data_IF_537134107872
#
_entry.id   IF_537134107872
#
_cell.length_a   1.000
_cell.length_b   1.000
_cell.length_c   1.000
_cell.angle_alpha   90.00
_cell.angle_beta   90.00
_cell.angle_gamma   90.00
#
_symmetry.space_group_name_H-M   'P 1'
#
loop_
_entity.id
_entity.type
_entity.pdbx_description
1 polymer ?
#
# COMPACT_ATOMS: atom_id res chain seq x y z
N UNK A 1 4.66 -5.23 11.66
CA UNK A 1 3.54 -4.62 10.62
C UNK A 1 1.92 -4.96 10.96
N UNK A 2 1.40 -5.53 10.95
CA UNK A 2 -0.08 -6.06 11.09
C UNK A 2 -0.36 -6.20 12.90
N UNK A 3 0.74 -6.70 13.80
CA UNK A 3 0.33 -6.31 15.06
C UNK A 3 0.68 -4.52 15.64
N UNK A 4 1.50 -4.11 14.62
CA UNK A 4 2.16 -2.70 15.54
C UNK A 4 0.98 -1.51 14.63
N UNK A 5 0.24 -1.78 13.41
CA UNK A 5 -0.62 -0.59 13.36
C UNK A 5 -1.69 -1.69 13.12
N UNK A 6 -2.39 -3.17 13.80
CA UNK A 6 -3.74 -2.93 13.52
C UNK A 6 -4.83 -2.78 12.75
N UNK A 7 -4.20 -3.60 11.35
CA UNK A 7 -5.26 -2.78 10.22
C UNK A 7 -6.51 -3.56 9.96
N UNK A 8 -8.08 -2.87 9.83
CA UNK A 8 -9.21 -3.59 9.65
C UNK A 8 -9.10 -4.14 8.52
N UNK A 9 -8.37 -4.08 7.51
CA UNK A 9 -7.62 -5.29 6.31
C UNK A 9 -6.64 -4.78 5.71
N UNK A 10 -5.75 -5.49 5.16
CA UNK A 10 -5.06 -5.91 4.38
C UNK A 10 -4.73 -6.47 2.81
N UNK A 11 -4.85 -5.44 1.91
CA UNK A 11 -5.44 -5.25 0.75
C UNK A 11 -4.00 -6.25 -0.33
N UNK A 12 -4.30 -7.29 -0.57
CA UNK A 12 -2.78 -8.00 -1.27
C UNK A 12 -3.30 -8.34 -3.07
N UNK A 13 -2.61 -7.70 -3.64
CA UNK A 13 -2.46 -8.41 -5.15
C UNK A 13 -2.06 -9.76 -5.11
N UNK A 14 -3.10 -10.60 -5.17
CA UNK A 14 -3.01 -11.89 -5.23
C UNK A 14 -2.38 -12.67 -7.14
N UNK A 15 -2.08 -11.99 -7.48
CA UNK A 15 -1.60 -12.19 -8.97
C UNK A 15 0.34 -12.46 -8.62
N UNK A 16 0.54 -13.59 -9.22
CA UNK A 16 2.13 -13.65 -9.33
C UNK A 16 2.34 -13.74 -7.77
N UNK A 17 3.62 -12.96 -7.36
CA UNK A 17 4.15 -13.12 -5.51
C UNK A 17 3.19 -12.57 -4.63
N UNK A 18 2.13 -12.17 -4.80
CA UNK A 18 0.89 -11.85 -3.69
C UNK A 18 0.33 -12.78 -3.40
N UNK A 19 0.23 -14.24 -4.07
CA UNK A 19 -0.70 -14.96 -3.60
C UNK A 19 0.30 -16.05 -2.96
N UNK A 20 1.91 -16.46 -3.12
CA UNK A 20 2.70 -16.81 -2.30
C UNK A 20 2.94 -16.40 -1.10
N UNK A 21 2.38 -14.51 -0.69
CA UNK A 21 2.77 -13.78 0.73
C UNK A 21 1.72 -14.26 1.20
N UNK A 22 -0.16 -14.75 0.48
CA UNK A 22 -0.97 -14.64 1.25
C UNK A 22 -0.82 -15.98 1.60
N UNK A 23 -0.36 -17.43 1.06
CA UNK A 23 -0.14 -18.75 1.52
C UNK A 23 0.81 -18.58 2.66
N UNK A 24 1.76 -17.83 2.32
CA UNK A 24 3.04 -17.58 4.02
C UNK A 24 1.95 -17.19 5.42
N UNK A 25 1.03 -16.40 4.50
CA UNK A 25 0.07 -15.20 5.94
C UNK A 25 -0.75 -16.46 6.09
N UNK A 26 -1.84 -17.21 5.80
CA UNK A 26 -2.90 -18.28 6.27
C UNK A 26 -2.27 -19.12 7.09
N UNK A 27 -1.12 -19.81 7.29
CA UNK A 27 -0.40 -20.69 8.22
C UNK A 27 0.30 -20.15 9.48
N UNK A 28 0.36 -20.51 10.26
CA UNK A 28 1.55 -20.58 11.40
C UNK A 28 3.03 -20.17 11.22
N UNK A 29 3.24 -19.16 11.50
CA UNK A 29 4.82 -18.67 11.28
C UNK A 29 5.77 -18.48 12.89
N UNK A 30 6.60 -18.56 12.50
CA UNK A 30 7.81 -17.89 13.71
C UNK A 30 8.84 -16.61 13.29
N UNK A 31 8.81 -16.10 13.86
CA UNK A 31 9.27 -14.77 13.81
C UNK A 31 11.38 -15.67 14.21
N UNK A 32 12.42 -14.74 13.99
CA UNK A 32 13.54 -14.86 14.06
C UNK A 32 14.24 -15.23 15.31
N UNK A 33 12.98 -14.36 16.47
CA UNK A 33 13.52 -14.64 17.63
C UNK A 33 12.33 -15.61 18.50
N UNK A 34 11.87 -16.86 18.05
CA UNK A 34 11.02 -17.54 18.05
C UNK A 34 9.53 -17.13 18.41
N UNK A 35 9.38 -15.89 17.77
CA UNK A 35 7.72 -15.57 18.50
C UNK A 35 6.53 -16.39 17.52
N UNK A 36 6.03 -16.67 18.01
CA UNK A 36 4.86 -17.42 17.32
C UNK A 36 3.92 -16.09 16.52
N UNK A 37 3.83 -16.30 15.41
CA UNK A 37 2.69 -15.42 14.55
C UNK A 37 0.94 -16.43 14.21
N UNK A 38 0.56 -15.62 14.72
CA UNK A 38 -1.16 -16.69 14.41
C UNK A 38 -1.36 -16.49 12.77
N UNK A 39 -2.56 -17.34 12.23
CA UNK A 39 -2.40 -17.31 10.82
C UNK A 39 -3.90 -15.99 10.44
N UNK A 40 -3.17 -15.32 9.09
CA UNK A 40 -4.44 -13.98 9.31
C UNK A 40 -5.20 -14.95 7.59
N UNK A 41 -6.30 -15.16 7.96
CA UNK A 41 -7.33 -15.45 7.09
C UNK A 41 -7.66 -14.69 5.63
N UNK A 42 -7.85 -15.17 4.75
CA UNK A 42 -8.39 -14.39 3.76
C UNK A 42 -10.05 -13.88 3.54
N UNK A 43 -10.75 -12.94 3.46
CA UNK A 43 -12.05 -12.47 3.38
C UNK A 43 -12.68 -13.00 2.62
N UNK A 44 -12.48 -12.92 1.05
CA UNK A 44 -13.19 -12.79 -0.15
C UNK A 44 -12.96 -13.93 -1.35
N UNK A 45 -12.17 -14.87 -0.34
CA UNK A 45 -11.63 -16.04 -1.45
C UNK A 45 -11.77 -17.56 -0.81
N UNK A 46 -13.42 -17.64 -0.07
CA UNK A 46 -13.25 -19.06 0.62
C UNK A 46 -13.08 -20.47 0.16
N UNK A 47 -13.34 -20.48 -1.35
CA UNK A 47 -12.97 -21.65 -2.38
C UNK A 47 -11.33 -21.92 -2.10
N UNK A 48 -10.82 -21.00 -2.12
CA UNK A 48 -9.22 -21.58 -2.05
C UNK A 48 -8.60 -21.28 -0.72
N UNK A 49 -9.31 -20.26 0.24
CA UNK A 49 -8.38 -19.86 1.27
C UNK A 49 -9.56 -20.14 2.17
N UNK A 50 -9.66 -21.49 2.44
CA UNK A 50 -11.22 -21.67 3.97
C UNK A 50 -10.76 -21.17 5.07
N UNK A 51 -11.40 -21.10 5.85
CA UNK A 51 -11.64 -19.84 7.31
C UNK A 51 -12.17 -21.24 7.97
N UNK A 52 -11.35 -21.24 9.08
CA UNK A 52 -11.82 -22.37 10.12
C UNK A 52 -12.65 -21.96 10.87
N UNK A 53 -13.99 -22.95 11.32
CA UNK A 53 -14.68 -22.20 12.21
C UNK A 53 -14.15 -21.18 13.60
N UNK A 54 -14.92 -20.68 13.61
CA UNK A 54 -14.88 -19.49 14.74
C UNK A 54 -13.44 -18.56 14.73
N UNK A 55 -12.71 -18.58 13.41
CA UNK A 55 -11.95 -17.68 12.71
C UNK A 55 -12.15 -16.40 11.86
N UNK A 56 -13.76 -16.75 11.98
CA UNK A 56 -14.24 -15.31 10.88
C UNK A 56 -13.58 -13.67 11.22
N UNK A 57 -12.95 -13.40 12.46
CA UNK A 57 -12.72 -12.31 12.96
C UNK A 57 -11.37 -12.47 12.69
N UNK A 58 -10.67 -13.24 12.26
CA UNK A 58 -9.18 -12.75 11.77
C UNK A 58 -8.92 -13.09 10.80
N UNK A 59 -9.97 -12.59 9.89
CA UNK A 59 -10.71 -12.98 8.18
C UNK A 59 -9.89 -11.60 8.03
N UNK A 60 -8.56 -10.75 7.95
CA UNK A 60 -8.16 -9.55 7.69
C UNK A 60 -7.60 -9.06 6.19
N UNK A 61 -7.16 -10.27 4.90
CA UNK A 61 -6.93 -10.29 3.91
C UNK A 61 -7.61 -10.40 3.06
N UNK A 62 -7.95 -8.80 2.20
CA UNK A 62 -8.86 -8.63 1.15
C UNK A 62 -7.80 -9.31 -0.19
N UNK A 63 -8.08 -9.86 -0.70
CA UNK A 63 -7.04 -10.95 -2.40
C UNK A 63 -8.14 -10.03 -3.38
N UNK A 64 -7.22 -9.53 -4.03
CA UNK A 64 -7.57 -8.66 -5.10
C UNK A 64 -6.70 -9.40 -6.06
N UNK A 65 -7.40 -9.72 -7.38
CA UNK A 65 -6.81 -10.75 -8.79
C UNK A 65 -7.45 -9.56 -9.45
N UNK A 66 -6.87 -8.28 -9.60
CA UNK A 66 -6.35 -7.30 -10.53
C UNK A 66 -6.89 -7.25 -11.79
N UNK A 67 -7.53 -7.82 -12.99
CA UNK A 67 -7.15 -7.83 -14.36
C UNK A 67 -7.67 -6.33 -14.88
N UNK A 68 -7.79 -6.30 -16.29
CA UNK A 68 -7.72 -4.64 -16.87
C UNK A 68 -8.81 -4.32 -16.62
N UNK A 69 -9.87 -4.83 -16.17
CA UNK A 69 -11.18 -4.21 -16.09
C UNK A 69 -11.06 -3.44 -14.75
N UNK A 70 -11.10 -3.85 -13.53
CA UNK A 70 -10.76 -4.02 -12.51
C UNK A 70 -9.52 -3.05 -12.05
N UNK A 71 -8.26 -3.07 -12.61
CA UNK A 71 -7.60 -2.04 -12.30
C UNK A 71 -7.88 -0.53 -13.29
N UNK A 72 -8.86 -0.83 -14.04
CA UNK A 72 -9.40 0.84 -14.49
C UNK A 72 -10.08 1.13 -13.57
N UNK A 73 -11.11 0.57 -13.10
CA UNK A 73 -11.73 0.92 -11.86
C UNK A 73 -11.09 1.23 -10.66
N UNK A 74 -10.00 0.83 -10.52
CA UNK A 74 -9.36 0.88 -9.07
C UNK A 74 -8.43 2.48 -9.18
N UNK A 75 -7.56 2.62 -10.38
CA UNK A 75 -6.80 3.89 -11.00
C UNK A 75 -8.14 4.71 -10.98
N UNK A 76 -9.20 4.53 -11.66
CA UNK A 76 -10.59 5.85 -11.60
C UNK A 76 -10.75 6.61 -10.68
N UNK A 77 -11.47 5.31 -9.44
CA UNK A 77 -11.42 5.62 -7.69
C UNK A 77 -10.42 6.55 -7.56
N UNK A 78 -9.15 6.20 -7.69
CA UNK A 78 -8.14 6.68 -6.96
C UNK A 78 -7.85 8.47 -7.29
N UNK A 79 -8.26 8.53 -8.58
CA UNK A 79 -8.18 10.11 -9.35
C UNK A 79 -9.39 10.55 -8.55
N UNK A 80 -10.91 10.27 -8.71
CA UNK A 80 -11.55 10.53 -7.88
C UNK A 80 -11.92 11.12 -6.62
N UNK A 81 -11.06 10.28 -5.93
CA UNK A 81 -10.79 10.51 -4.94
C UNK A 81 -9.08 11.37 -4.54
N UNK A 82 -8.55 11.57 -5.25
CA UNK A 82 -7.78 12.43 -5.07
C UNK A 82 -8.27 13.97 -5.22
N UNK A 83 -8.92 14.32 -6.70
CA UNK A 83 -9.55 15.48 -6.91
C UNK A 83 -10.67 16.02 -5.66
N UNK A 84 -10.90 15.09 -5.57
CA UNK A 84 -12.23 15.20 -4.43
C UNK A 84 -11.52 15.83 -3.26
N UNK A 85 -10.53 15.98 -3.01
CA UNK A 85 -9.36 16.08 -1.46
C UNK A 85 -9.73 14.90 -0.66
N UNK A 86 -10.28 13.61 -0.57
CA UNK A 86 -10.66 12.85 -0.06
C UNK A 86 -9.35 11.95 0.60
N UNK A 87 -7.92 12.95 -0.54
CA UNK A 87 -6.72 11.87 0.07
C UNK A 87 -5.87 12.75 0.50
N UNK A 88 -5.31 12.57 2.19
CA UNK A 88 -4.70 13.39 2.91
C UNK A 88 -3.13 12.96 2.37
N UNK A 89 -2.47 13.48 2.13
CA UNK A 89 -0.80 13.14 2.08
C UNK A 89 -0.10 14.05 2.90
N UNK A 90 0.98 13.33 3.28
CA UNK A 90 1.97 14.23 4.15
C UNK A 90 2.82 15.57 3.56
N UNK A 91 3.30 16.36 4.47
CA UNK A 91 3.91 17.68 4.07
C UNK A 91 5.20 17.09 3.09
N UNK A 92 5.67 17.33 2.36
CA UNK A 92 6.88 17.16 1.68
C UNK A 92 8.00 17.14 2.76
N UNK A 93 8.88 16.30 2.30
CA UNK A 93 9.92 15.79 3.18
C UNK A 93 11.13 16.94 3.16
N UNK A 94 10.98 17.72 2.02
CA UNK A 94 12.39 19.25 1.80
C UNK A 94 11.49 20.15 3.52
N UNK A 95 10.14 20.39 3.13
CA UNK A 95 9.27 21.51 3.87
C UNK A 95 9.67 20.82 5.63
N UNK A 96 9.64 19.54 5.75
CA UNK A 96 9.53 19.15 7.12
C UNK A 96 11.13 18.97 8.20
N UNK A 97 11.76 18.46 6.64
CA UNK A 97 13.26 18.54 7.01
C UNK A 97 13.89 19.90 7.28
N UNK A 98 13.89 21.04 6.65
CA UNK A 98 13.87 22.60 6.86
C UNK A 98 13.51 22.82 8.37
N UNK A 99 11.63 22.41 8.31
CA UNK A 99 11.48 22.82 9.92
C UNK A 99 11.97 22.30 10.97
N UNK A 100 12.49 21.04 10.71
CA UNK A 100 13.10 20.03 11.55
C UNK A 100 14.03 20.80 12.35
N UNK A 101 15.27 21.12 11.25
CA UNK A 101 16.85 21.86 11.10
C UNK A 101 16.70 23.30 11.96
N UNK A 102 15.22 23.58 11.92
CA UNK A 102 15.55 25.40 12.56
C UNK A 102 14.70 25.07 13.73
N UNK A 103 14.73 23.57 14.21
CA UNK A 103 14.78 23.53 16.07
C UNK A 103 15.79 23.28 16.64
N UNK A 104 16.15 23.34 17.83
CA UNK A 104 17.22 23.00 18.91
C UNK A 104 17.41 21.16 18.76
N UNK A 105 15.90 21.13 19.07
CA UNK A 105 15.85 19.46 19.09
C UNK A 105 16.21 18.90 17.79
N UNK A 106 15.85 18.99 16.76
CA UNK A 106 16.28 18.57 15.33
C UNK A 106 17.53 19.12 14.96
N UNK A 107 18.60 19.41 15.60
CA UNK A 107 19.96 20.10 15.40
C UNK A 107 20.55 19.30 16.04
N UNK A 108 20.55 18.46 17.41
CA UNK A 108 20.66 18.01 18.24
C UNK A 108 20.44 16.28 17.81
N UNK A 109 19.77 15.84 16.96
CA UNK A 109 19.26 14.72 16.75
C UNK A 109 20.46 13.97 16.00
N UNK A 110 20.74 12.91 16.14
CA UNK A 110 21.60 12.55 15.64
C UNK A 110 21.50 11.70 13.81
N UNK A 111 22.01 11.48 12.99
CA UNK A 111 21.92 10.80 11.96
C UNK A 111 20.74 9.86 11.88
N UNK A 112 20.57 8.98 12.22
CA UNK A 112 19.68 7.67 12.24
C UNK A 112 18.31 8.52 12.49
N UNK A 113 18.17 8.89 14.07
CA UNK A 113 17.02 9.38 14.79
C UNK A 113 16.26 9.69 13.63
N UNK A 114 17.04 10.83 12.72
CA UNK A 114 16.49 11.98 11.89
C UNK A 114 16.14 11.18 10.76
N UNK A 115 16.53 10.43 9.77
CA UNK A 115 16.23 9.29 9.06
C UNK A 115 15.44 8.94 9.50
N UNK A 116 14.96 8.34 10.92
CA UNK A 116 13.61 7.21 11.19
C UNK A 116 12.37 8.62 11.18
N UNK A 117 12.84 9.71 11.73
CA UNK A 117 11.69 10.95 11.53
C UNK A 117 11.45 11.12 10.71
N UNK A 118 12.57 11.50 9.37
CA UNK A 118 12.01 11.91 8.23
C UNK A 118 11.40 10.62 7.18
N UNK A 119 11.31 9.18 7.59
CA UNK A 119 11.27 8.29 6.36
C UNK A 119 9.63 8.09 6.35
N UNK A 120 9.15 8.55 6.98
CA UNK A 120 7.00 8.74 6.25
C UNK A 120 7.08 10.07 5.20
N UNK A 121 7.73 11.22 5.62
CA UNK A 121 8.09 12.11 4.29
C UNK A 121 8.46 11.61 2.77
N UNK A 122 9.83 11.07 3.22
CA UNK A 122 10.72 10.49 2.16
C UNK A 122 9.18 9.65 1.30
N UNK A 123 8.50 8.67 1.90
CA UNK A 123 8.36 7.83 1.73
C UNK A 123 6.86 8.18 0.88
N UNK A 124 6.08 9.57 1.17
CA UNK A 124 5.17 10.39 1.11
C UNK A 124 5.47 10.72 -0.71
N UNK A 125 6.77 11.60 -0.41
CA UNK A 125 7.47 12.44 -1.71
C UNK A 125 7.79 11.19 -2.69
N UNK A 126 8.45 10.48 -2.67
CA UNK A 126 8.65 9.59 -3.30
C UNK A 126 7.06 8.58 -4.21
N UNK A 127 6.19 8.43 -2.92
CA UNK A 127 4.79 8.28 -4.25
C UNK A 127 4.48 9.07 -4.88
N UNK A 128 4.47 10.82 -4.29
CA UNK A 128 3.90 11.59 -5.40
C UNK A 128 4.86 11.65 -6.47
N UNK A 129 6.01 11.63 -6.43
CA UNK A 129 6.91 11.34 -8.02
C UNK A 129 6.51 9.90 -8.82
N UNK A 130 6.10 8.87 -8.12
CA UNK A 130 5.29 7.39 -8.92
C UNK A 130 4.23 8.63 -9.13
N UNK A 131 3.23 8.90 -8.85
CA UNK A 131 1.50 9.59 -8.93
C UNK A 131 2.41 10.42 -10.12
N UNK A 132 2.96 11.49 -10.16
CA UNK A 132 3.20 12.21 -11.22
C UNK A 132 4.10 11.68 -12.36
N UNK A 133 4.69 10.25 -12.40
CA UNK A 133 4.67 9.58 -13.63
C UNK A 133 4.13 8.69 -14.42
N UNK A 134 2.86 8.77 -13.86
CA UNK A 134 1.63 7.94 -14.61
C UNK A 134 0.93 9.03 -15.27
N UNK A 135 0.22 8.37 -16.49
CA UNK A 135 -0.85 9.49 -17.18
C UNK A 135 -1.46 8.43 -17.74
N UNK A 136 -3.12 8.87 -17.69
CA UNK A 136 -4.10 7.84 -17.78
C UNK A 136 -4.31 7.62 -18.98
N UNK A 137 -4.44 7.11 -19.67
CA UNK A 137 -4.77 6.69 -21.25
C UNK A 137 -6.11 6.02 -21.61
N UNK A 138 -7.11 6.96 -21.51
CA UNK A 138 -8.76 5.93 -22.39
C UNK A 138 -8.62 5.35 -23.65
N UNK A 139 -8.75 4.61 -23.76
CA UNK A 139 -8.29 3.78 -24.75
C UNK A 139 -8.68 2.19 -24.58
N UNK A 140 -9.40 1.50 -25.69
CA UNK A 140 -9.50 0.15 -25.65
C UNK A 140 -11.10 0.03 -25.77
N UNK A 141 -11.42 -1.39 -25.88
CA UNK A 141 -12.41 -2.16 -25.82
C UNK A 141 -13.82 -1.15 -25.11
N UNK A 142 -15.03 -0.50 -25.08
CA UNK A 142 -15.54 0.40 -23.69
C UNK A 142 -15.22 1.41 -22.95
N UNK A 143 -14.02 2.04 -23.70
CA UNK A 143 -13.66 3.15 -23.07
C UNK A 143 -12.93 3.02 -21.41
N UNK A 144 -12.12 1.99 -21.18
CA UNK A 144 -11.55 1.57 -20.04
C UNK A 144 -10.54 2.23 -20.45
N UNK A 145 -10.33 2.59 -18.89
CA UNK A 145 -8.98 3.32 -18.33
C UNK A 145 -7.50 2.97 -18.04
N UNK A 146 -6.81 3.12 -18.84
CA UNK A 146 -5.23 2.69 -18.41
C UNK A 146 -4.02 3.36 -18.31
N UNK A 147 -3.47 3.14 -16.89
CA UNK A 147 -2.02 3.44 -16.55
C UNK A 147 -0.99 3.45 -17.01
N UNK A 148 -0.41 3.99 -17.57
CA UNK A 148 0.83 4.13 -18.32
C UNK A 148 2.00 5.22 -17.55
N UNK A 149 3.28 4.01 -17.43
CA UNK A 149 4.09 5.14 -16.82
C UNK A 149 4.97 5.73 -17.54
N UNK A 150 5.51 7.18 -17.60
CA UNK A 150 5.68 8.15 -18.41
C UNK A 150 7.33 7.58 -18.59
N UNK A 151 7.79 7.60 -17.52
CA UNK A 151 9.26 6.52 -17.67
C UNK A 151 9.31 5.50 -16.68
N UNK A 152 10.08 4.34 -17.27
CA UNK A 152 9.74 2.90 -16.64
C UNK A 152 10.77 2.34 -15.94
N UNK A 153 11.85 3.91 -15.30
CA UNK A 153 12.44 3.74 -14.44
C UNK A 153 12.13 4.38 -13.20
N UNK A 154 10.88 4.74 -13.06
CA UNK A 154 10.31 5.21 -11.67
C UNK A 154 8.96 3.76 -11.23
N UNK A 155 9.14 3.20 -10.27
CA UNK A 155 8.21 2.85 -9.95
C UNK A 155 6.72 3.10 -9.86
N UNK A 156 5.82 1.89 -9.76
CA UNK A 156 4.17 2.37 -9.20
C UNK A 156 4.20 1.81 -8.31
N UNK A 157 4.74 1.17 -7.54
CA UNK A 157 3.98 -0.20 -6.61
C UNK A 157 3.03 0.85 -5.20
N UNK A 158 3.77 1.73 -4.67
CA UNK A 158 3.42 3.14 -4.11
C UNK A 158 1.70 3.50 -4.46
N UNK A 159 1.59 3.64 -5.68
CA UNK A 159 0.58 4.39 -6.50
C UNK A 159 -0.58 2.83 -6.42
N UNK A 160 -0.06 1.72 -6.67
CA UNK A 160 -0.59 0.75 -6.57
C UNK A 160 -1.18 0.36 -5.22
N UNK A 161 -0.26 0.14 -4.37
CA UNK A 161 -0.94 -0.21 -3.10
C UNK A 161 -1.92 0.93 -2.40
N UNK A 162 -1.16 2.02 -2.67
CA UNK A 162 -2.57 3.31 -2.36
C UNK A 162 -3.79 3.20 -3.31
N UNK A 163 -3.85 2.95 -4.66
CA UNK A 163 -5.09 2.73 -5.01
C UNK A 163 -6.34 1.55 -4.69
N UNK A 164 -5.29 0.37 -4.35
CA UNK A 164 -5.85 -0.89 -3.31
C UNK A 164 -6.32 -0.48 -2.62
N UNK A 165 -5.64 -0.52 -1.66
CA UNK A 165 -6.18 0.32 -0.62
C UNK A 165 -7.44 1.52 -0.13
N UNK A 166 -8.01 2.19 -1.47
CA UNK A 166 -9.02 3.49 -1.51
C UNK A 166 -10.09 2.72 -2.29
N UNK A 167 -9.89 1.23 -2.92
CA UNK A 167 -10.75 0.44 -3.65
C UNK A 167 -12.36 -0.35 -2.59
#
# INVERSE_FOLDING_TARGET
>A
MIKEYRPKEVVIDGNGVGAGLIDALVVPSFGPNGEHYDPVYVSNDPDNYPIPRGKDKEALIYNIKANAALNSEIYSNLYVQINSGNVGLLAAERIVKEKLLATKKGQRMNYLAREKFLLPYIMTSRLIDEMNNLKLKVGGAAGTVAVEQISRRINKDRVSALSYGLY
#
